data_IF_852005809980
#
_entry.id   IF_852005809980
#
_cell.length_a   1.000
_cell.length_b   1.000
_cell.length_c   1.000
_cell.angle_alpha   90.00
_cell.angle_beta   90.00
_cell.angle_gamma   90.00
#
_symmetry.space_group_name_H-M   'P 1'
#
loop_
_entity.id
_entity.type
_entity.pdbx_description
1 polymer ?
#
# COMPACT_ATOMS: atom_id res chain seq x y z
N UNK A 1 23.66 69.20 36.51
CA UNK A 1 22.33 68.06 36.12
C UNK A 1 22.46 67.82 34.83
N UNK A 2 22.72 66.58 34.58
CA UNK A 2 22.16 65.91 33.86
C UNK A 2 20.67 65.28 33.44
N UNK A 3 20.18 65.35 32.72
CA UNK A 3 19.09 64.75 32.47
C UNK A 3 18.56 63.58 31.56
N UNK A 4 18.91 62.60 32.21
CA UNK A 4 19.02 61.34 31.79
C UNK A 4 17.29 60.46 31.09
N UNK A 5 17.33 60.64 29.56
CA UNK A 5 16.11 60.50 28.83
C UNK A 5 15.67 59.12 28.83
N UNK A 6 14.78 58.82 29.64
CA UNK A 6 14.09 57.49 29.99
C UNK A 6 13.80 56.75 28.39
N UNK A 7 14.32 56.29 27.91
CA UNK A 7 13.72 55.45 26.50
C UNK A 7 13.54 54.19 27.56
N UNK A 8 11.87 53.80 27.43
CA UNK A 8 11.37 52.90 27.89
C UNK A 8 9.83 52.27 27.41
N UNK A 9 9.57 50.96 26.84
CA UNK A 9 8.29 50.40 26.93
C UNK A 9 8.11 50.68 25.13
N UNK A 10 8.16 50.05 24.01
CA UNK A 10 7.15 49.81 23.14
C UNK A 10 7.99 47.84 22.59
N UNK A 11 7.62 47.53 23.41
CA UNK A 11 8.20 46.04 23.28
C UNK A 11 7.28 45.07 24.87
N UNK A 12 5.95 44.53 24.24
CA UNK A 12 5.36 43.24 23.59
C UNK A 12 4.71 43.21 23.27
N UNK A 13 3.72 43.22 21.74
CA UNK A 13 2.71 42.72 21.53
C UNK A 13 3.04 41.63 20.49
N UNK A 14 3.26 40.88 21.04
CA UNK A 14 3.63 38.85 20.37
C UNK A 14 2.31 38.37 20.16
N UNK A 15 1.15 38.39 19.37
CA UNK A 15 0.26 37.77 19.39
C UNK A 15 0.46 36.34 19.70
N UNK A 16 0.14 35.75 21.12
CA UNK A 16 0.26 34.42 21.43
C UNK A 16 -0.37 33.64 20.52
N UNK A 17 0.52 32.90 19.32
CA UNK A 17 -0.28 31.86 18.63
C UNK A 17 -0.38 30.31 19.23
N UNK A 18 -1.91 30.18 19.83
CA UNK A 18 -1.96 28.86 20.44
C UNK A 18 -1.80 27.77 19.13
N UNK A 19 -0.55 26.91 19.02
CA UNK A 19 -0.45 26.46 18.08
C UNK A 19 -1.52 24.84 18.86
N UNK A 20 -2.87 24.46 18.30
CA UNK A 20 -3.56 23.46 18.74
C UNK A 20 -3.01 22.37 18.00
N UNK A 21 -2.41 21.49 19.17
CA UNK A 21 -1.56 20.19 18.38
C UNK A 21 -3.15 19.24 18.11
N UNK A 22 -3.17 18.65 17.35
CA UNK A 22 -4.11 18.03 16.39
C UNK A 22 -3.19 16.37 17.30
N UNK A 23 -3.89 15.63 18.10
CA UNK A 23 -3.65 14.47 18.44
C UNK A 23 -4.46 13.28 17.56
N UNK A 24 -3.60 12.79 16.80
CA UNK A 24 -4.14 11.54 15.63
C UNK A 24 -5.20 10.59 16.24
N UNK A 25 -5.73 10.26 15.97
CA UNK A 25 -6.95 8.74 16.26
C UNK A 25 -5.43 7.62 17.21
N UNK A 26 -6.35 7.06 17.91
CA UNK A 26 -6.04 6.18 18.54
C UNK A 26 -5.37 4.64 17.40
N UNK A 27 -4.12 4.67 16.83
CA UNK A 27 -4.38 3.32 15.47
C UNK A 27 -3.44 2.65 16.37
N UNK A 28 -4.73 1.46 15.44
CA UNK A 28 -4.09 -0.19 16.17
C UNK A 28 -2.73 -0.24 15.67
N UNK A 29 -1.85 -0.97 16.17
CA UNK A 29 0.09 -1.68 15.46
C UNK A 29 -0.32 -2.04 14.29
N UNK A 30 -1.45 -2.09 14.02
CA UNK A 30 -1.65 -2.81 12.07
C UNK A 30 -1.61 -1.69 11.40
N UNK A 31 -0.03 -2.52 10.42
CA UNK A 31 0.37 -1.15 9.49
C UNK A 31 -0.27 -0.62 8.48
N UNK A 32 -1.81 -1.20 8.38
CA UNK A 32 -2.47 -0.62 7.54
C UNK A 32 -4.18 -0.39 7.51
N UNK A 33 -4.77 0.38 7.06
CA UNK A 33 -5.81 0.62 7.68
C UNK A 33 -7.17 -0.81 7.56
N UNK A 34 -8.62 -0.94 8.87
CA UNK A 34 -9.25 -1.65 8.87
C UNK A 34 -10.14 -2.28 7.55
N UNK A 35 -10.41 -1.29 6.57
CA UNK A 35 -11.30 -0.84 5.58
C UNK A 35 -10.40 -2.03 4.34
N UNK A 36 -9.66 -2.14 4.46
CA UNK A 36 -8.42 -2.41 3.22
C UNK A 36 -8.83 -4.86 3.55
N UNK A 37 -9.41 -4.45 4.70
CA UNK A 37 -9.45 -5.97 5.20
C UNK A 37 -10.52 -6.67 5.03
N UNK A 38 -10.49 -7.87 3.55
CA UNK A 38 -11.98 -8.71 3.59
C UNK A 38 -11.83 -9.96 4.61
N UNK A 39 -12.98 -10.25 4.69
CA UNK A 39 -12.92 -11.85 5.21
C UNK A 39 -12.35 -13.15 4.57
N UNK A 40 -11.91 -13.68 5.26
CA UNK A 40 -10.83 -15.05 4.62
C UNK A 40 -9.87 -15.17 3.80
N UNK A 41 -8.93 -13.37 3.97
CA UNK A 41 -7.77 -13.42 3.48
C UNK A 41 -7.37 -12.71 4.48
N UNK A 42 -5.56 -13.20 4.09
CA UNK A 42 -4.59 -12.48 5.11
C UNK A 42 -3.33 -11.82 4.26
N UNK A 43 -2.86 -11.20 5.57
CA UNK A 43 -1.48 -10.29 5.02
C UNK A 43 -0.77 -11.45 4.53
N UNK A 44 -0.02 -11.44 3.02
CA UNK A 44 0.93 -12.60 2.42
C UNK A 44 2.51 -11.63 2.26
N UNK A 45 2.40 -10.65 1.97
CA UNK A 45 3.40 -9.71 1.51
C UNK A 45 3.47 -8.28 2.06
N UNK A 46 4.24 -7.74 2.46
CA UNK A 46 4.41 -5.98 2.28
C UNK A 46 5.46 -5.78 1.59
N UNK A 47 5.76 -4.67 1.18
CA UNK A 47 6.99 -3.97 0.61
C UNK A 47 7.12 -2.26 0.33
N UNK A 48 7.35 -1.84 1.29
CA UNK A 48 7.49 -0.34 0.99
C UNK A 48 8.69 -0.15 -0.05
N UNK A 49 7.84 0.81 -1.48
CA UNK A 49 8.62 1.55 -2.31
C UNK A 49 8.28 2.44 -2.63
N UNK A 50 8.98 3.41 -3.48
CA UNK A 50 9.22 4.90 -3.90
C UNK A 50 8.04 4.43 -5.21
N UNK A 51 6.84 4.69 -5.79
CA UNK A 51 6.11 4.66 -6.52
C UNK A 51 5.42 6.28 -7.28
N UNK A 52 5.93 7.27 -6.56
CA UNK A 52 5.22 8.65 -7.17
C UNK A 52 6.84 9.60 -6.97
N UNK A 53 6.26 10.96 -7.35
CA UNK A 53 7.80 11.93 -7.27
C UNK A 53 7.63 12.42 -5.62
N UNK A 54 6.67 12.40 -4.77
CA UNK A 54 6.94 12.73 -3.17
C UNK A 54 7.48 11.95 -2.68
N UNK A 55 8.13 13.07 -1.22
CA UNK A 55 8.05 12.09 -0.26
C UNK A 55 7.19 11.42 0.63
N UNK A 56 6.35 10.51 0.10
CA UNK A 56 6.59 9.03 1.00
C UNK A 56 6.44 7.72 -0.22
N UNK A 57 7.28 7.08 -0.44
CA UNK A 57 7.58 5.48 0.09
C UNK A 57 5.82 4.87 -0.14
N UNK A 58 4.93 4.42 -0.21
CA UNK A 58 4.07 3.29 -0.21
C UNK A 58 4.68 2.43 0.07
N UNK A 59 3.36 1.60 0.81
CA UNK A 59 3.53 0.48 1.02
C UNK A 59 2.25 -0.26 0.40
N UNK A 60 2.97 -1.15 -0.40
CA UNK A 60 2.12 -2.35 -1.30
C UNK A 60 2.02 -3.42 -0.35
N UNK A 61 0.73 -4.27 -0.11
CA UNK A 61 -0.08 -5.21 0.55
C UNK A 61 -0.41 -6.17 -0.31
N UNK A 62 -0.22 -7.18 -0.49
CA UNK A 62 -0.88 -8.32 -0.79
C UNK A 62 -1.57 -9.26 0.04
N UNK A 63 -2.74 -9.30 -0.14
CA UNK A 63 -4.10 -10.14 0.43
C UNK A 63 -3.61 -11.53 -0.17
N UNK A 64 -3.79 -12.65 0.26
CA UNK A 64 -4.22 -13.45 -0.07
C UNK A 64 -4.92 -14.51 0.68
N UNK A 65 -5.63 -15.25 -0.04
CA UNK A 65 -6.73 -17.15 0.58
C UNK A 65 -6.27 -18.03 -0.33
N UNK A 66 -6.36 -19.15 0.03
CA UNK A 66 -6.68 -20.26 -0.75
C UNK A 66 -7.76 -20.59 -1.44
N UNK A 67 -7.57 -20.83 -2.81
CA UNK A 67 -8.39 -20.73 -3.93
C UNK A 67 -8.43 -22.62 -4.65
N UNK A 68 -7.50 -23.21 -3.86
CA UNK A 68 -7.31 -25.52 -4.56
C UNK A 68 -6.05 -25.39 -4.37
N UNK A 69 -5.84 -26.70 -3.60
CA UNK A 69 -4.67 -27.52 -3.96
C UNK A 69 -4.93 -28.33 -4.89
N UNK A 70 -3.73 -28.31 -5.70
CA UNK A 70 -3.17 -29.00 -6.90
C UNK A 70 -1.97 -30.22 -6.88
N UNK A 71 -1.93 -31.48 -7.32
CA UNK A 71 -0.52 -32.30 -7.35
C UNK A 71 0.57 -31.17 -7.43
N UNK A 72 0.57 -30.72 -8.13
CA UNK A 72 2.08 -29.62 -8.85
C UNK A 72 1.60 -28.35 -8.42
N UNK A 73 0.52 -27.35 -7.79
CA UNK A 73 0.56 -26.23 -8.02
C UNK A 73 -0.96 -25.25 -6.61
N UNK A 74 -0.34 -24.97 -6.18
CA UNK A 74 -1.70 -23.99 -5.67
C UNK A 74 -2.51 -22.65 -6.29
N UNK A 75 -3.70 -22.84 -6.17
CA UNK A 75 -3.93 -21.33 -7.02
C UNK A 75 -4.78 -20.50 -5.85
N UNK A 76 -4.66 -19.45 -5.49
CA UNK A 76 -4.73 -18.71 -4.87
C UNK A 76 -5.66 -17.22 -5.21
N UNK A 77 -6.95 -17.10 -4.27
CA UNK A 77 -7.34 -15.31 -4.62
C UNK A 77 -6.50 -14.46 -3.43
N UNK A 78 -6.15 -13.17 -4.75
CA UNK A 78 -5.46 -12.50 -4.42
C UNK A 78 -5.47 -11.33 -4.66
N UNK A 79 -5.77 -10.01 -3.93
CA UNK A 79 -6.26 -8.60 -4.19
C UNK A 79 -4.94 -7.80 -3.48
N UNK A 80 -4.43 -6.78 -3.97
CA UNK A 80 -3.35 -5.93 -3.35
C UNK A 80 -3.72 -4.32 -3.04
N UNK A 81 -3.21 -3.92 -2.12
CA UNK A 81 -3.40 -2.48 -1.87
C UNK A 81 -2.14 -1.60 -1.65
N UNK A 82 -1.83 -0.50 -2.08
CA UNK A 82 -1.30 0.53 -2.18
C UNK A 82 -1.66 1.74 -1.13
N UNK A 83 -0.88 2.25 -0.23
CA UNK A 83 -1.27 2.78 1.06
C UNK A 83 -0.12 3.72 1.18
N UNK A 84 -0.45 4.78 1.69
CA UNK A 84 0.63 6.22 1.86
C UNK A 84 1.20 5.06 3.61
N UNK A 85 2.67 4.95 3.33
CA UNK A 85 3.43 4.87 4.74
C UNK A 85 3.42 5.66 5.87
N UNK A 86 2.92 7.15 5.77
CA UNK A 86 2.96 7.32 6.73
C UNK A 86 1.54 8.33 6.89
N UNK A 87 1.03 8.34 6.54
CA UNK A 87 -0.46 9.15 6.66
C UNK A 87 -1.32 7.61 6.55
N UNK A 88 -1.06 7.03 6.05
CA UNK A 88 -2.03 5.27 5.82
C UNK A 88 -3.10 5.42 5.38
N UNK A 89 -3.15 6.56 4.41
CA UNK A 89 -4.12 6.84 3.20
C UNK A 89 -3.98 5.25 2.64
N UNK A 90 -5.35 5.29 2.01
CA UNK A 90 -5.35 4.18 0.74
C UNK A 90 -5.42 5.15 -0.38
N UNK A 91 -4.59 4.38 -0.90
CA UNK A 91 -4.00 5.28 -2.30
C UNK A 91 -4.70 4.44 -3.45
N UNK A 92 -4.93 2.60 -3.47
CA UNK A 92 -5.46 2.47 -4.06
C UNK A 92 -5.91 0.47 -3.61
N UNK A 93 -6.79 -0.02 -4.09
CA UNK A 93 -7.32 -1.10 -3.80
C UNK A 93 -7.61 -1.82 -5.03
N UNK A 94 -6.97 -3.17 -5.55
CA UNK A 94 -7.54 -4.06 -6.23
C UNK A 94 -8.84 -4.78 -6.33
N UNK A 95 -9.06 -5.42 -7.38
CA UNK A 95 -9.85 -6.29 -7.52
C UNK A 95 -9.62 -7.53 -6.91
N UNK A 96 -9.93 -8.25 -6.38
CA UNK A 96 -9.81 -10.02 -6.03
C UNK A 96 -9.51 -10.08 -7.47
N UNK A 97 -8.46 -11.37 -7.82
CA UNK A 97 -8.09 -12.13 -9.28
C UNK A 97 -7.27 -13.64 -8.59
N UNK A 98 -7.40 -14.28 -9.32
CA UNK A 98 -6.40 -15.46 -9.26
C UNK A 98 -5.48 -15.90 -9.72
N UNK A 99 -4.24 -16.23 -9.29
CA UNK A 99 -2.68 -16.96 -9.46
C UNK A 99 -2.70 -18.28 -8.82
N UNK A 100 -1.76 -18.52 -9.35
CA UNK A 100 -0.54 -19.61 -8.78
C UNK A 100 0.27 -19.03 -8.12
N UNK A 101 0.92 -17.41 -7.84
CA UNK A 101 1.68 -17.19 -7.06
C UNK A 101 0.98 -16.00 -6.35
N UNK A 102 1.92 -15.66 -4.70
CA UNK A 102 1.82 -14.97 -4.35
C UNK A 102 2.78 -13.88 -3.88
N UNK A 103 3.17 -13.41 -4.82
CA UNK A 103 4.54 -12.61 -4.82
C UNK A 103 3.97 -10.94 -5.38
N UNK A 104 4.53 -10.14 -5.02
CA UNK A 104 4.92 -8.83 -5.20
C UNK A 104 5.69 -8.45 -6.41
N UNK A 105 5.91 -8.22 -7.43
CA UNK A 105 6.76 -8.19 -8.78
C UNK A 105 6.95 -6.38 -8.57
N UNK A 106 7.65 -5.35 -8.03
CA UNK A 106 7.90 -4.19 -7.93
C UNK A 106 9.16 -4.11 -8.81
N UNK A 107 9.35 -3.32 -9.12
CA UNK A 107 10.49 -3.03 -10.39
C UNK A 107 10.56 -1.49 -10.45
N UNK A 108 11.60 -0.84 -10.42
CA UNK A 108 12.04 0.13 -10.87
C UNK A 108 12.63 -0.09 -12.65
N UNK A 109 12.06 -0.22 -13.67
CA UNK A 109 12.48 -0.74 -14.94
C UNK A 109 13.20 0.50 -15.78
N UNK A 110 12.88 1.31 -16.07
CA UNK A 110 13.33 2.98 -16.93
C UNK A 110 14.22 3.49 -15.61
N UNK A 111 14.32 3.14 -14.74
CA UNK A 111 15.56 3.50 -13.65
C UNK A 111 15.16 5.18 -13.30
N UNK A 112 13.95 5.32 -12.86
CA UNK A 112 13.72 7.24 -12.95
C UNK A 112 13.36 6.94 -11.05
N UNK A 113 13.69 6.15 -10.40
CA UNK A 113 13.65 6.44 -9.10
C UNK A 113 12.42 5.49 -8.41
N UNK A 114 11.54 5.30 -9.13
CA UNK A 114 9.99 4.99 -9.10
C UNK A 114 9.59 3.25 -9.85
N UNK A 115 9.40 2.57 -8.39
CA UNK A 115 8.51 1.07 -8.68
C UNK A 115 7.48 1.25 -9.08
N UNK A 116 7.12 0.20 -10.13
CA UNK A 116 6.06 -0.35 -10.57
C UNK A 116 6.11 -1.46 -10.29
N UNK A 117 4.13 -1.81 -10.07
CA UNK A 117 3.72 -3.30 -9.47
C UNK A 117 3.24 -3.94 -10.93
N UNK A 118 4.12 -5.13 -11.09
CA UNK A 118 3.36 -6.10 -11.88
C UNK A 118 3.41 -7.31 -11.45
N UNK A 119 1.67 -7.49 -12.01
CA UNK A 119 1.12 -9.05 -11.44
C UNK A 119 0.61 -9.68 -12.51
N UNK A 120 0.69 -11.37 -12.08
CA UNK A 120 0.09 -12.40 -13.16
C UNK A 120 -0.77 -12.61 -12.30
N UNK A 121 -2.03 -13.14 -13.32
CA UNK A 121 -3.50 -13.16 -12.75
C UNK A 121 -4.31 -13.88 -14.13
N UNK A 122 -5.44 -14.37 -13.56
CA UNK A 122 -6.28 -14.86 -14.47
C UNK A 122 -7.94 -14.56 -14.03
N UNK A 123 -9.18 -14.69 -14.38
CA UNK A 123 -10.44 -14.56 -13.88
C UNK A 123 -10.59 -15.89 -13.14
N UNK A 124 -11.47 -15.75 -12.07
CA UNK A 124 -11.87 -16.68 -11.27
C UNK A 124 -12.89 -16.96 -12.39
N UNK A 125 -12.90 -18.86 -12.49
CA UNK A 125 -13.69 -19.29 -13.10
C UNK A 125 -13.44 -19.56 -14.36
N UNK A 126 -12.16 -19.05 -15.21
CA UNK A 126 -11.56 -19.08 -16.25
C UNK A 126 -10.65 -19.94 -16.24
N UNK A 127 -10.38 -21.29 -15.81
CA UNK A 127 -9.35 -22.05 -15.46
C UNK A 127 -10.09 -23.35 -15.66
N UNK A 128 -8.58 -24.46 -16.49
CA UNK A 128 -9.08 -26.03 -16.53
C UNK A 128 -7.90 -26.94 -16.12
N UNK A 129 -8.47 -27.93 -15.18
CA UNK A 129 -7.30 -28.89 -14.94
C UNK A 129 -7.05 -30.07 -16.07
N UNK A 130 -6.52 -30.76 -16.00
CA UNK A 130 -6.79 -31.98 -16.16
C UNK A 130 -7.77 -33.32 -15.28
N UNK A 131 -7.60 -34.35 -15.96
CA UNK A 131 -8.62 -35.71 -15.13
C UNK A 131 -7.86 -35.98 -13.32
N UNK A 132 -6.11 -35.43 -13.63
CA UNK A 132 -5.62 -35.96 -12.59
C UNK A 132 -5.13 -34.60 -11.89
N UNK A 133 -5.40 -33.58 -12.29
CA UNK A 133 -5.75 -32.07 -11.67
C UNK A 133 -4.35 -31.54 -11.93
N UNK A 134 -3.56 -32.25 -12.80
CA UNK A 134 -1.91 -31.74 -12.86
C UNK A 134 -1.46 -30.74 -13.99
N UNK A 135 -2.55 -30.13 -14.71
CA UNK A 135 -2.34 -29.53 -15.69
C UNK A 135 -3.07 -27.56 -16.42
N UNK A 136 -2.69 -27.09 -15.70
CA UNK A 136 -3.28 -25.72 -15.39
C UNK A 136 -3.17 -25.21 -16.75
N UNK A 137 -4.63 -25.07 -17.33
CA UNK A 137 -4.83 -23.82 -18.63
C UNK A 137 -5.62 -22.87 -18.26
N UNK A 138 -4.98 -21.61 -18.49
CA UNK A 138 -5.73 -20.66 -18.40
C UNK A 138 -5.38 -19.63 -19.37
N UNK A 139 -5.89 -18.25 -19.60
CA UNK A 139 -5.65 -17.09 -19.61
C UNK A 139 -4.56 -16.43 -19.55
N UNK A 140 -3.55 -16.12 -19.19
CA UNK A 140 -2.94 -14.88 -18.34
C UNK A 140 -3.06 -13.90 -18.75
N UNK A 141 -3.38 -12.81 -17.69
CA UNK A 141 -3.73 -11.46 -17.75
C UNK A 141 -2.26 -10.83 -16.90
N UNK A 142 -2.26 -9.59 -17.22
CA UNK A 142 -1.08 -9.14 -16.57
C UNK A 142 -1.92 -7.07 -16.08
N UNK A 143 -1.19 -7.18 -15.31
CA UNK A 143 -1.65 -5.92 -14.60
C UNK A 143 -0.14 -5.14 -14.40
N UNK A 144 -0.01 -3.75 -14.84
CA UNK A 144 1.30 -2.59 -14.66
C UNK A 144 -0.11 -1.59 -13.83
N UNK A 145 0.80 -1.04 -12.64
CA UNK A 145 0.29 0.37 -12.17
C UNK A 145 1.49 1.01 -11.83
N UNK A 146 1.66 2.02 -12.29
CA UNK A 146 2.51 3.12 -12.04
C UNK A 146 1.77 4.45 -11.75
N UNK A 147 2.52 5.36 -10.99
CA UNK A 147 1.82 6.74 -10.26
C UNK A 147 2.78 7.43 -10.60
#
# INVERSE_FOLDING_TARGET
>A
MGKITAFMLFLIWSPIVWSQYHISETRTWDDYPPEVQKPGFGLHKSQKVQMDDNPPLEVVLLFSSNNGHYPYFDLFKNYYVIIDNYSKEVKYVSNVTISNERELQLEDRDNDGKFELYRKYFKDDEFMVDKDGNNLKVIWNYNSIQF
#
